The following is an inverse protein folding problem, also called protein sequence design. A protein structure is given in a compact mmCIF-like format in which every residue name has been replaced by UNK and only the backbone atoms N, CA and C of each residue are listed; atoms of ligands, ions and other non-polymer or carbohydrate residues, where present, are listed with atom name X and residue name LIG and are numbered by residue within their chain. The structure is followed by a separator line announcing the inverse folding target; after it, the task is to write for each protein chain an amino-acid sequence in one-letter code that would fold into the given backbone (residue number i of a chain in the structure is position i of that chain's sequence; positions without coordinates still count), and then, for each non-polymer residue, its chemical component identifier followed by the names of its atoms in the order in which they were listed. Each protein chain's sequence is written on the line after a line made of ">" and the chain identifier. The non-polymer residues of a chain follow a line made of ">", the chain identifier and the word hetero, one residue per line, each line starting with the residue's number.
data_IF_413981012913
#
_entry.id   IF_413981012913
#
_cell.length_a   1.000
_cell.length_b   1.000
_cell.length_c   1.000
_cell.angle_alpha   90.00
_cell.angle_beta   90.00
_cell.angle_gamma   90.00
#
_symmetry.space_group_name_H-M   'P 1'
#
loop_
_entity.id
_entity.type
_entity.pdbx_description
1 polymer ?
#
# COMPACT_ATOMS: atom_id res chain seq x y z
N UNK A 1 -9.19 -22.36 22.93
CA UNK A 1 -8.45 -20.40 23.04
C UNK A 1 -6.75 -21.08 22.32
N UNK A 2 -6.33 -20.28 21.73
CA UNK A 2 -6.19 -18.94 20.86
C UNK A 2 -5.89 -19.11 19.22
N UNK A 3 -6.75 -18.82 18.35
CA UNK A 3 -6.30 -19.71 16.54
C UNK A 3 -5.20 -18.50 16.10
N UNK A 4 -3.77 -19.02 16.04
CA UNK A 4 -3.57 -18.38 15.36
C UNK A 4 -3.17 -16.82 15.35
N UNK A 5 -2.37 -16.35 15.99
CA UNK A 5 -1.87 -14.53 16.24
C UNK A 5 -1.38 -14.27 15.77
N UNK A 6 -1.26 -13.27 14.33
CA UNK A 6 -0.09 -13.08 13.48
C UNK A 6 0.78 -12.03 14.99
N UNK A 7 2.43 -12.22 14.73
CA UNK A 7 2.84 -10.84 15.51
C UNK A 7 2.84 -9.64 14.74
N UNK A 8 3.31 -8.22 15.46
CA UNK A 8 3.88 -7.15 15.21
C UNK A 8 5.04 -7.30 13.77
N UNK A 9 5.72 -7.84 14.25
CA UNK A 9 6.68 -7.85 13.45
C UNK A 9 6.38 -9.23 11.86
N UNK A 10 5.57 -9.87 11.85
CA UNK A 10 4.92 -10.56 10.75
C UNK A 10 4.17 -9.38 10.22
N UNK A 11 3.36 -8.61 10.93
CA UNK A 11 2.46 -7.93 10.20
C UNK A 11 3.12 -6.84 9.30
N UNK A 12 4.41 -6.27 10.08
CA UNK A 12 5.03 -5.67 9.28
C UNK A 12 5.72 -6.04 7.59
N UNK A 13 6.19 -7.53 7.85
CA UNK A 13 6.51 -8.60 6.61
C UNK A 13 5.52 -8.41 5.71
N UNK A 14 4.16 -8.47 6.39
CA UNK A 14 2.99 -8.18 4.85
C UNK A 14 3.01 -7.18 4.83
N UNK A 15 2.74 -6.06 5.35
CA UNK A 15 3.17 -4.69 4.63
C UNK A 15 4.14 -4.51 4.29
N UNK A 16 5.15 -4.82 4.28
CA UNK A 16 6.66 -4.52 3.71
C UNK A 16 6.36 -5.30 2.09
N UNK A 17 5.43 -6.64 1.86
CA UNK A 17 5.20 -7.11 1.07
C UNK A 17 4.05 -6.32 0.27
N UNK A 18 2.75 -5.49 0.94
CA UNK A 18 2.01 -5.00 0.11
C UNK A 18 3.12 -4.06 -0.66
N UNK A 19 4.13 -3.06 -0.11
CA UNK A 19 4.41 -1.81 -0.56
C UNK A 19 5.49 -2.17 -1.91
N UNK A 20 6.07 -3.97 -1.79
CA UNK A 20 6.62 -4.36 -3.02
C UNK A 20 5.55 -4.27 -3.98
N UNK A 21 4.72 -5.07 -3.66
CA UNK A 21 3.82 -5.69 -4.69
C UNK A 21 2.80 -3.97 -5.54
N UNK A 22 2.82 -3.28 -4.78
CA UNK A 22 2.18 -2.48 -5.47
C UNK A 22 3.31 -1.53 -6.21
N UNK A 23 4.29 -1.44 -5.61
CA UNK A 23 5.81 -0.84 -6.62
C UNK A 23 5.31 -1.28 -7.81
N UNK A 24 5.65 -3.07 -7.59
CA UNK A 24 5.45 -3.87 -8.82
C UNK A 24 4.21 -3.47 -10.21
N UNK A 25 2.67 -3.22 -9.75
CA UNK A 25 1.65 -2.72 -10.17
C UNK A 25 1.76 -1.72 -11.09
N UNK A 26 2.31 -0.55 -10.21
CA UNK A 26 2.32 0.82 -10.99
C UNK A 26 4.00 0.92 -11.67
N UNK A 27 4.58 0.35 -11.56
CA UNK A 27 5.59 -0.16 -12.51
C UNK A 27 4.81 -1.09 -14.08
N UNK A 28 4.13 -1.87 -13.69
CA UNK A 28 3.51 -2.39 -14.50
C UNK A 28 2.05 -1.39 -15.50
N UNK A 29 1.38 -0.67 -14.98
CA UNK A 29 1.02 0.39 -15.13
C UNK A 29 1.51 1.26 -15.83
N UNK A 30 2.99 1.56 -15.85
CA UNK A 30 3.97 3.01 -16.46
C UNK A 30 3.80 2.24 -17.64
N UNK A 31 4.72 0.92 -17.89
CA UNK A 31 4.80 -0.08 -19.13
C UNK A 31 3.96 -0.26 -19.83
N UNK A 32 2.55 -0.17 -19.49
CA UNK A 32 1.83 -0.57 -19.78
C UNK A 32 1.07 1.05 -20.61
N UNK A 33 0.76 1.92 -20.41
CA UNK A 33 0.34 2.77 -20.85
C UNK A 33 1.66 4.06 -21.08
N UNK A 34 2.80 3.68 -21.13
CA UNK A 34 4.11 4.37 -21.23
C UNK A 34 3.89 5.32 -22.50
N UNK A 35 2.77 5.68 -23.42
CA UNK A 35 3.05 6.10 -24.65
C UNK A 35 2.10 7.76 -24.27
N UNK A 36 1.06 7.19 -22.78
CA UNK A 36 0.22 8.14 -22.24
C UNK A 36 1.09 9.03 -20.95
N UNK A 37 2.16 9.85 -21.35
CA UNK A 37 2.76 10.59 -20.31
C UNK A 37 2.26 11.10 -19.12
N UNK A 38 1.16 11.99 -19.55
CA UNK A 38 0.68 12.21 -18.39
C UNK A 38 -0.09 11.44 -16.92
N UNK A 39 -0.50 10.00 -17.62
CA UNK A 39 -0.91 9.30 -16.57
C UNK A 39 0.46 8.59 -15.98
N UNK A 40 1.20 8.08 -16.90
CA UNK A 40 2.82 7.82 -16.33
C UNK A 40 3.09 8.46 -15.53
N UNK A 41 3.41 9.93 -16.11
CA UNK A 41 3.41 10.75 -14.79
C UNK A 41 2.76 10.82 -13.24
N UNK A 42 2.02 10.77 -13.07
CA UNK A 42 0.75 10.29 -12.07
C UNK A 42 0.95 9.21 -11.49
N UNK A 43 0.91 7.29 -11.94
CA UNK A 43 1.42 6.56 -11.63
C UNK A 43 2.69 6.51 -11.10
N UNK A 44 3.90 7.18 -11.63
CA UNK A 44 5.25 7.23 -11.18
C UNK A 44 5.24 8.41 -9.66
N UNK A 45 4.52 8.95 -9.64
CA UNK A 45 4.68 9.42 -8.08
C UNK A 45 4.48 8.58 -7.10
N UNK A 46 2.98 8.01 -7.13
CA UNK A 46 2.66 6.47 -6.43
C UNK A 46 3.92 5.83 -6.19
N UNK A 47 4.07 5.02 -7.15
CA UNK A 47 5.22 4.03 -7.33
C UNK A 47 6.44 4.47 -6.39
N UNK A 48 7.07 5.81 -6.69
CA UNK A 48 8.32 6.44 -5.75
C UNK A 48 7.74 6.30 -4.22
N UNK A 49 6.76 6.76 -4.21
CA UNK A 49 6.22 6.90 -2.81
C UNK A 49 6.04 5.30 -2.07
N UNK A 50 5.68 4.65 -2.83
CA UNK A 50 5.98 2.88 -2.25
C UNK A 50 7.15 2.37 -1.61
N UNK A 51 8.19 2.52 -2.80
CA UNK A 51 9.83 2.60 -2.46
C UNK A 51 9.58 3.04 -0.78
N UNK A 52 9.19 4.10 -0.69
CA UNK A 52 9.73 5.15 0.36
C UNK A 52 9.23 4.07 1.37
N UNK A 53 7.50 4.15 1.34
CA UNK A 53 7.31 3.29 2.69
C UNK A 53 7.24 1.78 2.84
N UNK A 54 8.00 1.09 1.84
CA UNK A 54 8.81 0.35 1.85
C UNK A 54 10.09 0.21 2.83
N UNK A 55 10.73 1.48 2.37
CA UNK A 55 12.18 1.95 3.34
C UNK A 55 11.66 2.39 4.98
N UNK A 56 10.31 3.01 4.88
CA UNK A 56 10.20 3.21 6.58
C UNK A 56 9.70 2.32 7.18
N UNK A 57 8.99 1.01 6.80
CA UNK A 57 8.75 0.24 7.12
C UNK A 57 9.84 -1.13 7.61
N UNK A 58 10.67 -0.92 6.82
CA UNK A 58 11.99 -1.30 7.81
C UNK A 58 12.95 -0.92 8.27
N UNK A 59 12.83 0.28 8.68
CA UNK A 59 13.11 0.99 9.34
C UNK A 59 12.63 1.22 10.79
N UNK A 60 11.54 0.86 10.40
CA UNK A 60 10.57 0.54 11.94
C UNK A 60 10.81 -0.95 12.25
N UNK A 61 11.07 -1.91 11.73
CA UNK A 61 11.27 -3.06 12.14
C UNK A 61 12.79 -2.94 12.38
N UNK A 62 13.93 -3.00 11.90
CA UNK A 62 14.99 -2.96 12.62
C UNK A 62 15.26 -1.81 14.02
N UNK A 63 14.47 -0.91 13.48
CA UNK A 63 14.27 0.04 15.48
C UNK A 63 13.69 -1.11 16.56
N UNK A 64 12.90 -1.56 15.67
CA UNK A 64 12.05 -2.20 17.13
C UNK A 64 12.59 -3.48 17.81
N UNK A 65 12.53 -3.34 18.95
CA UNK A 65 13.36 -4.29 19.91
C UNK A 65 12.95 -5.76 19.97
N UNK A 66 13.02 -7.14 19.80
CA UNK A 66 12.50 -8.33 19.68
C UNK A 66 11.34 -8.54 20.37
N UNK A 67 11.47 -8.04 21.86
CA UNK A 67 10.07 -8.28 22.48
C UNK A 67 8.93 -7.47 22.04
N UNK A 68 8.89 -6.57 20.97
CA UNK A 68 8.04 -6.16 20.22
C UNK A 68 7.43 -6.57 18.91
N UNK A 69 8.24 -7.59 18.24
CA UNK A 69 8.34 -8.03 17.39
C UNK A 69 7.61 -9.06 17.15
N UNK A 70 8.23 -9.89 18.15
CA UNK A 70 6.92 -10.98 18.96
C UNK A 70 5.72 -10.33 19.50
N UNK A 71 5.04 -9.51 19.67
CA UNK A 71 3.93 -9.08 20.15
C UNK A 71 2.67 -9.72 19.18
N UNK A 72 1.73 -10.00 19.86
CA UNK A 72 0.65 -11.11 18.74
C UNK A 72 -0.39 -9.27 18.77
N UNK A 73 -0.63 -9.50 17.45
CA UNK A 73 -1.83 -8.49 17.10
C UNK A 73 -2.98 -9.17 16.61
N UNK A 74 -4.32 -8.76 16.72
CA UNK A 74 -5.39 -9.13 16.73
C UNK A 74 -5.67 -9.43 15.33
N UNK A 75 -6.35 -10.65 14.94
CA UNK A 75 -6.66 -10.87 13.78
C UNK A 75 -7.76 -10.17 12.38
N UNK A 76 -8.14 -9.00 12.78
CA UNK A 76 -8.93 -7.72 12.47
C UNK A 76 -8.17 -6.87 11.76
N UNK A 77 -6.49 -7.13 12.12
CA UNK A 77 -5.58 -6.13 11.73
C UNK A 77 -4.71 -6.89 10.39
N UNK A 78 -4.68 -8.02 10.34
CA UNK A 78 -4.34 -8.33 10.16
C UNK A 78 -5.10 -9.11 8.02
N UNK A 79 -5.80 -9.52 8.60
CA UNK A 79 -7.01 -9.83 7.25
C UNK A 79 -7.00 -9.00 6.04
N UNK A 80 -7.12 -7.46 6.73
CA UNK A 80 -7.09 -6.23 5.23
C UNK A 80 -5.53 -6.65 4.34
N UNK A 81 -4.60 -6.40 5.24
CA UNK A 81 -3.24 -6.97 4.28
C UNK A 81 -3.25 -7.72 3.81
N UNK A 82 -3.58 -9.48 3.74
CA UNK A 82 -3.32 -10.62 3.19
C UNK A 82 -4.71 -10.28 2.14
N UNK A 83 -5.38 -9.62 2.14
CA UNK A 83 -6.85 -9.15 1.17
C UNK A 83 -6.47 -8.60 0.03
N UNK A 84 -5.58 -7.32 0.70
CA UNK A 84 -4.49 -6.82 -0.84
C UNK A 84 -3.68 -7.83 -1.39
N UNK A 85 -2.61 -8.31 -0.57
CA UNK A 85 -1.56 -8.97 -1.24
C UNK A 85 -2.43 -10.16 -2.32
N UNK A 86 -3.39 -11.10 -1.75
CA UNK A 86 -4.55 -11.66 -2.65
C UNK A 86 -4.48 -10.77 -3.95
N UNK A 87 -5.15 -9.65 -3.57
CA UNK A 87 -6.07 -9.25 -4.89
C UNK A 87 -4.77 -8.51 -5.87
N UNK A 88 -3.39 -8.11 -5.52
CA UNK A 88 -2.06 -8.10 -6.16
C UNK A 88 -1.86 -9.27 -7.05
N UNK A 89 -2.02 -10.38 -6.37
CA UNK A 89 -1.84 -11.56 -6.96
C UNK A 89 -2.53 -11.92 -8.27
N UNK A 90 -3.76 -11.63 -8.21
CA UNK A 90 -4.96 -11.94 -9.03
C UNK A 90 -4.87 -10.75 -9.97
N UNK A 91 -4.70 -9.86 -10.04
CA UNK A 91 -4.54 -8.73 -10.79
C UNK A 91 -3.48 -8.91 -12.42
N UNK A 92 -4.20 -9.23 -13.11
CA UNK A 92 -3.78 -9.72 -14.64
C UNK A 92 -4.17 -8.11 -15.65
N UNK A 93 -2.83 -7.54 -15.40
CA UNK A 93 -2.64 -6.22 -16.10
C UNK A 93 -2.32 -6.04 -17.42
N UNK A 94 -2.19 -7.07 -18.01
CA UNK A 94 -2.41 -7.34 -19.49
C UNK A 94 -3.43 -7.37 -20.06
N UNK A 95 -4.76 -8.02 -19.43
CA UNK A 95 -6.23 -8.09 -19.47
C UNK A 95 -6.86 -7.09 -18.78
N UNK A 96 -6.29 -5.74 -18.40
CA UNK A 96 -7.20 -4.70 -18.23
C UNK A 96 -7.12 -4.03 -19.64
N UNK A 97 -8.37 -3.42 -20.22
CA UNK A 97 -8.24 -2.70 -21.02
C UNK A 97 -9.37 -1.67 -21.16
N UNK A 98 -10.57 -1.87 -19.88
CA UNK A 98 -11.04 -0.60 -19.45
C UNK A 98 -10.32 0.45 -18.56
N UNK A 99 -10.52 1.44 -19.00
CA UNK A 99 -10.01 2.96 -17.59
C UNK A 99 -10.40 2.72 -16.77
N UNK A 100 -12.17 2.45 -16.80
CA UNK A 100 -12.78 2.01 -15.09
C UNK A 100 -12.51 0.86 -14.52
N UNK A 101 -11.81 0.00 -14.88
CA UNK A 101 -11.12 -1.52 -14.68
C UNK A 101 -9.70 -1.16 -13.90
N UNK A 102 -8.74 -0.44 -14.74
CA UNK A 102 -7.44 0.15 -14.27
C UNK A 102 -7.86 1.11 -12.97
N UNK A 103 -8.44 1.85 -12.88
CA UNK A 103 -8.62 2.98 -11.73
C UNK A 103 -9.61 2.84 -10.88
N UNK A 104 -10.46 1.52 -10.66
CA UNK A 104 -11.07 0.98 -9.66
C UNK A 104 -9.90 -0.35 -9.00
N UNK A 105 -8.59 -0.90 -9.81
CA UNK A 105 -7.92 -1.63 -9.52
C UNK A 105 -6.97 -0.45 -8.59
N UNK A 106 -6.34 0.31 -9.05
CA UNK A 106 -5.53 1.57 -8.06
C UNK A 106 -6.49 2.08 -7.00
N UNK A 107 -7.81 1.90 -7.32
CA UNK A 107 -8.49 2.54 -5.63
C UNK A 107 -8.29 1.69 -4.82
N UNK A 108 -8.74 0.36 -5.11
CA UNK A 108 -8.84 -0.94 -4.23
C UNK A 108 -7.52 -1.29 -3.73
N UNK A 109 -6.57 -0.84 -4.34
CA UNK A 109 -4.91 -1.02 -3.40
C UNK A 109 -4.79 0.51 -2.36
N UNK A 110 -5.12 1.19 -3.26
CA UNK A 110 -5.08 2.79 -2.37
C UNK A 110 -5.60 2.24 -0.66
N UNK A 111 -7.04 2.13 -0.90
CA UNK A 111 -8.24 2.14 0.19
C UNK A 111 -7.08 0.65 0.87
N UNK A 112 -7.32 -0.30 1.18
CA UNK A 112 -6.40 -1.01 1.45
C UNK A 112 -5.46 -0.76 2.10
N UNK A 113 -4.25 -0.26 1.38
CA UNK A 113 -3.20 0.41 2.16
C UNK A 113 -2.92 1.43 3.14
N UNK A 114 -4.44 1.96 3.13
CA UNK A 114 -4.92 3.11 3.79
C UNK A 114 -5.22 2.16 5.62
N UNK A 115 -6.02 1.15 5.21
CA UNK A 115 -6.39 0.06 6.37
C UNK A 115 -5.61 -0.85 7.09
N UNK A 116 -4.43 -1.03 6.21
CA UNK A 116 -2.96 -1.45 6.32
C UNK A 116 -1.88 -0.50 7.50
N UNK A 117 -1.81 0.95 6.84
CA UNK A 117 -0.66 2.07 8.19
C UNK A 117 -2.26 2.25 9.04
N UNK A 118 -3.23 2.30 9.14
CA UNK A 118 -4.47 2.55 10.20
C UNK A 118 -3.91 1.59 11.27
N UNK A 119 -3.65 0.08 10.65
CA UNK A 119 -3.38 -0.89 12.01
C UNK A 119 -2.07 -0.55 12.63
N UNK A 120 -1.46 -0.16 12.01
CA UNK A 120 -0.13 0.41 12.84
C UNK A 120 -0.83 1.63 13.82
N UNK A 121 -0.95 2.58 13.51
CA UNK A 121 -1.25 3.61 14.36
C UNK A 121 -2.10 3.72 15.15
N UNK A 122 -3.21 2.81 15.39
CA UNK A 122 -4.16 2.12 16.22
C UNK A 122 -3.55 1.13 17.52
N UNK A 123 -2.07 1.18 17.17
CA UNK A 123 -1.15 0.22 18.32
C UNK A 123 -0.64 1.22 19.25
N UNK A 124 -1.14 1.34 20.33
CA UNK A 124 -0.61 2.26 21.42
C UNK A 124 0.91 2.35 21.52
N UNK A 125 1.68 1.22 21.12
CA UNK A 125 3.04 0.80 21.13
C UNK A 125 3.64 1.71 20.56
N UNK A 126 3.15 2.11 19.48
CA UNK A 126 4.29 2.20 18.03
C UNK A 126 3.57 3.77 18.10
N UNK A 127 4.59 4.75 19.04
CA UNK A 127 4.57 6.37 18.85
C UNK A 127 5.15 7.18 17.95
N UNK A 128 4.49 7.42 16.89
CA UNK A 128 4.64 7.75 15.67
C UNK A 128 3.60 9.06 15.34
N UNK A 129 4.43 10.04 16.27
CA UNK A 129 4.03 12.02 15.89
C UNK A 129 4.25 12.09 14.79
N UNK A 130 5.49 11.81 13.99
CA UNK A 130 5.96 11.87 12.75
C UNK A 130 4.38 11.16 11.51
N UNK A 131 3.84 10.06 11.97
CA UNK A 131 3.03 9.41 11.00
C UNK A 131 1.88 9.30 10.87
N UNK A 132 1.42 10.14 11.70
CA UNK A 132 -0.33 10.40 11.78
C UNK A 132 -0.29 11.57 10.53
N UNK A 133 0.17 12.74 11.03
CA UNK A 133 0.02 13.71 9.63
C UNK A 133 0.74 13.89 8.50
N UNK A 134 1.78 12.61 8.49
CA UNK A 134 2.36 12.19 7.26
C UNK A 134 1.07 11.22 7.01
N UNK A 135 0.97 9.92 6.90
CA UNK A 135 0.42 9.09 6.43
C UNK A 135 -1.60 9.98 5.62
N UNK A 136 -1.78 11.14 6.60
CA UNK A 136 -3.00 12.08 6.37
C UNK A 136 -2.85 12.53 4.59
N UNK A 137 -1.38 13.07 4.80
CA UNK A 137 -0.59 13.77 3.66
C UNK A 137 -0.45 12.70 2.69
N UNK A 138 0.05 11.58 2.99
CA UNK A 138 -0.18 10.77 1.55
C UNK A 138 -1.35 10.09 1.55
N UNK A 139 -1.93 9.43 2.15
CA UNK A 139 -3.63 9.62 1.28
C UNK A 139 -4.37 10.67 0.85
N UNK A 140 -4.41 11.75 0.74
CA UNK A 140 -4.36 12.88 -0.12
C UNK A 140 -3.77 13.02 -1.18
N UNK A 141 -2.78 13.18 -1.44
CA UNK A 141 -2.24 12.98 -2.07
C UNK A 141 -2.18 11.71 -3.46
N UNK A 142 -1.86 10.47 -2.87
CA UNK A 142 -2.59 9.69 -3.56
C UNK A 142 -3.66 10.00 -4.11
N UNK A 143 -4.79 10.37 -3.37
CA UNK A 143 -5.83 10.38 -3.80
C UNK A 143 -6.22 11.14 -4.85
N UNK A 144 -5.64 12.10 -5.35
CA UNK A 144 -5.31 13.68 -5.80
C UNK A 144 -4.67 12.98 -7.32
N UNK A 145 -3.02 12.35 -7.15
CA UNK A 145 -3.04 11.60 -8.60
C UNK A 145 -3.65 10.47 -9.00
N UNK A 146 -4.74 10.27 -8.63
CA UNK A 146 -5.37 8.82 -8.74
C UNK A 146 -6.47 10.06 -9.34
N UNK A 147 -6.96 10.93 -8.98
CA UNK A 147 -8.31 11.38 -9.62
C UNK A 147 -7.13 12.66 -11.21
N UNK A 148 -6.16 12.66 -10.65
CA UNK A 148 -5.27 13.56 -12.19
C UNK A 148 -5.20 12.13 -13.59
N UNK A 149 -4.99 10.52 -12.72
CA UNK A 149 -4.97 9.70 -13.84
C UNK A 149 -6.42 9.12 -14.43
N UNK A 150 -7.32 9.47 -13.46
CA UNK A 150 -8.67 9.29 -14.71
C UNK A 150 -8.62 9.90 -15.22
N UNK A 151 -9.05 11.73 -15.01
CA UNK A 151 -8.71 12.07 -16.43
C UNK A 151 -7.73 11.79 -17.58
N UNK A 152 -6.42 11.94 -17.49
CA UNK A 152 -5.72 11.08 -18.49
C UNK A 152 -5.70 9.75 -19.27
N UNK A 153 -6.61 9.22 -18.60
CA UNK A 153 -7.49 8.03 -19.58
C UNK A 153 -8.56 8.29 -19.93
N UNK A 154 -9.29 8.96 -19.98
CA UNK A 154 -10.19 10.10 -20.86
C UNK A 154 -10.60 10.34 -21.81
N UNK A 155 -9.58 11.35 -21.37
CA UNK A 155 -9.19 11.98 -22.66
C UNK A 155 -8.26 11.46 -24.59
#
# INVERSE_FOLDING_TARGET
>A
MSGNSCTLGQLIDLAMEVEQKAYDFYAGLEEKFKNNEQFVSCVCGIKEDELLHYRILTEIQEALPDHRLTMPIPKEKVVPVQRVIKFLDTVDLDGMSDVDEVIDAIRTLEEVEFDVVMAFVDTEEIDFELTREYLKNESLDHNNRIYLAQQCLLD
#
